data_IF_481520351547
#
_entry.id   IF_481520351547
#
_cell.length_a   1.000
_cell.length_b   1.000
_cell.length_c   1.000
_cell.angle_alpha   90.00
_cell.angle_beta   90.00
_cell.angle_gamma   90.00
#
_symmetry.space_group_name_H-M   'P 1'
#
loop_
_entity.id
_entity.type
_entity.pdbx_description
1 polymer ?
#
# COMPACT_ATOMS: atom_id res chain seq x y z
N UNK A 1 -10.03 -23.72 14.47
CA UNK A 1 -9.46 -22.42 13.79
C UNK A 1 -7.95 -22.68 13.69
N UNK A 2 -7.41 -22.27 12.97
CA UNK A 2 -6.10 -22.15 12.40
C UNK A 2 -5.25 -21.91 14.15
N UNK A 3 -4.24 -22.52 14.55
CA UNK A 3 -3.53 -21.87 15.39
C UNK A 3 -2.24 -21.02 14.76
N UNK A 4 -2.40 -19.73 15.27
CA UNK A 4 -0.90 -18.95 14.30
C UNK A 4 0.31 -18.66 15.32
N UNK A 5 1.37 -19.24 15.19
CA UNK A 5 2.65 -18.75 15.79
C UNK A 5 2.58 -17.17 16.36
N UNK A 6 2.19 -16.56 15.37
CA UNK A 6 2.58 -14.63 15.88
C UNK A 6 1.37 -14.12 15.59
N UNK A 7 0.91 -12.65 16.07
CA UNK A 7 0.42 -11.88 15.50
C UNK A 7 -0.19 -11.59 14.37
N UNK A 8 1.76 -11.00 14.08
CA UNK A 8 1.70 -10.93 12.47
C UNK A 8 1.57 -11.79 11.21
N UNK A 9 1.53 -12.88 11.89
CA UNK A 9 1.37 -14.01 10.76
C UNK A 9 -0.67 -14.31 10.72
N UNK A 10 -1.28 -13.77 11.63
CA UNK A 10 -2.88 -14.21 12.17
C UNK A 10 -3.20 -12.86 11.19
N UNK A 11 -2.58 -11.72 11.33
CA UNK A 11 -2.61 -10.75 10.84
C UNK A 11 -2.89 -10.41 9.19
N UNK A 12 -2.17 -10.97 9.09
CA UNK A 12 -1.68 -11.65 7.44
C UNK A 12 -3.17 -11.79 6.56
N UNK A 13 -3.49 -12.94 7.55
CA UNK A 13 -4.50 -14.17 7.21
C UNK A 13 -5.78 -13.63 7.96
N UNK A 14 -6.10 -12.49 8.10
CA UNK A 14 -7.03 -11.94 8.39
C UNK A 14 -7.25 -11.14 7.35
N UNK A 15 -6.58 -10.51 6.65
CA UNK A 15 -6.53 -9.75 5.52
C UNK A 15 -7.95 -9.72 4.83
N UNK A 16 -8.61 -10.48 4.24
CA UNK A 16 -9.74 -10.94 3.74
C UNK A 16 -10.73 -10.52 4.67
N UNK A 17 -10.94 -11.48 5.37
CA UNK A 17 -12.24 -10.98 6.37
C UNK A 17 -12.13 -8.92 6.70
N UNK A 18 -11.11 -8.70 6.78
CA UNK A 18 -10.65 -7.44 7.18
C UNK A 18 -11.46 -6.46 5.81
N UNK A 19 -10.80 -6.44 4.83
CA UNK A 19 -11.29 -6.08 3.80
C UNK A 19 -12.85 -6.06 3.60
N UNK A 20 -13.41 -7.38 3.88
CA UNK A 20 -14.64 -7.18 3.60
C UNK A 20 -16.14 -6.98 4.44
N UNK A 21 -14.94 -6.48 5.82
CA UNK A 21 -15.80 -5.95 6.77
C UNK A 21 -15.49 -4.39 6.29
N UNK A 22 -14.72 -3.90 5.88
CA UNK A 22 -14.23 -2.28 5.65
C UNK A 22 -15.18 -2.38 4.21
N UNK A 23 -14.88 -2.69 3.22
CA UNK A 23 -16.20 -2.85 2.03
C UNK A 23 -17.65 -2.65 2.72
N UNK A 24 -18.25 -3.55 3.66
CA UNK A 24 -19.45 -3.44 3.90
C UNK A 24 -19.70 -1.95 4.77
N UNK A 25 -18.65 -1.45 5.42
CA UNK A 25 -18.47 0.31 5.40
C UNK A 25 -19.42 1.08 4.56
N UNK A 26 -18.90 0.97 3.24
CA UNK A 26 -19.31 1.56 1.76
C UNK A 26 -20.07 1.27 0.79
N UNK A 27 -20.23 -0.19 1.29
CA UNK A 27 -20.99 -0.37 -0.49
C UNK A 27 -22.52 -1.40 -0.01
N UNK A 28 -23.35 -1.14 -0.54
CA UNK A 28 -25.02 -1.74 -0.42
C UNK A 28 -24.53 -2.71 -1.55
N UNK A 29 -25.03 -3.88 -1.26
CA UNK A 29 -24.55 -4.80 -2.79
C UNK A 29 -23.54 -3.96 -3.72
N UNK A 30 -24.01 -4.00 -4.90
CA UNK A 30 -22.92 -3.59 -6.24
C UNK A 30 -22.87 -1.53 -6.49
N UNK A 31 -23.70 -0.98 -5.22
CA UNK A 31 -23.56 0.12 -5.29
C UNK A 31 -22.70 0.86 -4.06
N UNK A 32 -22.17 2.22 -4.46
CA UNK A 32 -21.70 3.00 -3.68
C UNK A 32 -22.80 3.08 -2.38
N UNK A 33 -22.51 3.10 -0.91
CA UNK A 33 -23.94 4.20 -0.27
C UNK A 33 -23.97 5.29 -0.42
N UNK A 34 -25.33 5.79 -0.09
CA UNK A 34 -25.58 7.51 -0.44
C UNK A 34 -25.10 8.07 0.80
N UNK A 35 -25.43 7.75 1.74
CA UNK A 35 -25.35 8.34 3.22
C UNK A 35 -23.44 8.89 3.11
N UNK A 36 -22.99 7.78 2.64
CA UNK A 36 -21.25 8.42 2.41
C UNK A 36 -20.37 9.44 1.78
N UNK A 37 -21.42 9.03 0.93
CA UNK A 37 -21.34 10.18 -0.64
C UNK A 37 -21.78 11.68 -0.19
N UNK A 38 -23.16 11.82 0.75
CA UNK A 38 -23.47 12.93 1.50
C UNK A 38 -21.99 13.26 2.49
N UNK A 39 -21.95 12.57 3.03
CA UNK A 39 -20.85 13.22 3.61
C UNK A 39 -19.25 13.50 3.26
N UNK A 40 -19.21 12.70 2.24
CA UNK A 40 -17.71 13.40 1.51
C UNK A 40 -18.52 14.21 0.60
N UNK A 41 -19.45 15.12 0.44
CA UNK A 41 -19.88 16.25 0.09
C UNK A 41 -19.31 17.42 0.65
N UNK A 42 -18.95 17.16 2.25
CA UNK A 42 -18.63 18.00 3.09
C UNK A 42 -17.28 18.59 3.18
N UNK A 43 -16.35 17.50 2.33
CA UNK A 43 -14.84 17.50 2.49
C UNK A 43 -14.96 18.37 0.86
N UNK A 44 -15.73 18.27 -0.16
CA UNK A 44 -15.38 18.67 -1.65
C UNK A 44 -14.61 20.03 -1.12
N UNK A 45 -13.41 19.50 -2.33
CA UNK A 45 -12.51 20.69 -2.71
C UNK A 45 -12.90 21.08 -3.89
N UNK A 46 -12.70 22.83 -4.01
CA UNK A 46 -13.07 23.51 -4.96
C UNK A 46 -11.80 23.71 -6.23
N UNK A 47 -10.71 23.27 -5.71
CA UNK A 47 -9.57 23.55 -6.41
C UNK A 47 -8.97 22.31 -7.13
N UNK A 48 -9.51 20.87 -7.22
CA UNK A 48 -9.46 19.88 -7.68
C UNK A 48 -7.45 19.44 -7.18
N UNK A 49 -6.70 20.06 -6.32
CA UNK A 49 -5.65 19.66 -5.67
C UNK A 49 -6.06 18.92 -3.91
N UNK A 50 -5.45 18.24 -3.99
CA UNK A 50 -5.22 17.19 -2.82
C UNK A 50 -4.30 17.36 -2.50
N UNK A 51 -3.72 17.19 -0.79
CA UNK A 51 -2.58 17.12 0.19
C UNK A 51 -2.83 15.72 0.52
N UNK A 52 -1.97 14.69 0.73
CA UNK A 52 -1.99 13.24 1.92
C UNK A 52 -0.75 13.68 2.62
N UNK A 53 -1.47 13.80 3.82
CA UNK A 53 -0.15 13.71 4.67
C UNK A 53 -0.36 12.97 5.54
N UNK A 54 0.91 11.84 5.90
CA UNK A 54 0.98 10.79 6.96
C UNK A 54 2.81 10.11 6.99
N UNK A 55 2.40 9.12 7.87
CA UNK A 55 3.89 8.37 8.36
C UNK A 55 3.88 6.88 7.99
N UNK A 56 5.11 6.42 7.88
CA UNK A 56 5.58 4.93 7.53
C UNK A 56 4.42 4.39 6.11
N UNK A 57 3.98 3.59 6.52
CA UNK A 57 3.15 2.32 6.34
C UNK A 57 2.13 3.16 5.47
N UNK A 58 1.12 3.92 5.87
CA UNK A 58 0.39 5.32 5.73
C UNK A 58 0.64 5.93 4.71
N UNK A 59 2.02 5.94 4.48
CA UNK A 59 2.50 7.04 4.07
C UNK A 59 2.47 5.99 2.09
N UNK A 60 2.86 4.99 2.32
CA UNK A 60 3.26 4.54 1.39
C UNK A 60 1.96 3.66 0.84
N UNK A 61 0.37 4.39 1.55
CA UNK A 61 -0.91 3.95 1.22
C UNK A 61 -1.30 5.36 0.71
N UNK A 62 -0.77 6.19 0.84
CA UNK A 62 -0.79 7.69 0.42
C UNK A 62 -0.03 7.69 -0.90
N UNK A 63 1.03 7.24 -1.19
CA UNK A 63 1.11 7.11 -2.69
C UNK A 63 0.80 6.17 -3.73
N UNK A 64 0.38 5.22 -3.40
CA UNK A 64 -0.86 4.69 -4.14
C UNK A 64 -2.04 5.22 -4.49
N UNK A 65 -2.12 6.04 -3.30
CA UNK A 65 -3.85 6.78 -3.26
C UNK A 65 -3.46 8.25 -4.56
N UNK A 66 -2.38 8.45 -4.11
CA UNK A 66 -1.89 9.72 -5.40
C UNK A 66 -2.24 9.07 -6.89
N UNK A 67 -1.70 8.33 -7.08
CA UNK A 67 -2.06 7.38 -8.79
C UNK A 67 -3.27 7.00 -8.89
N UNK A 68 -3.92 6.59 -8.13
CA UNK A 68 -5.27 6.26 -8.44
C UNK A 68 -6.03 7.56 -8.17
N UNK A 69 -6.20 8.56 -7.81
CA UNK A 69 -7.09 10.00 -7.12
C UNK A 69 -6.60 10.46 -8.55
N UNK A 70 -4.96 10.80 -8.99
CA UNK A 70 -5.16 11.31 -10.53
C UNK A 70 -5.06 10.43 -11.65
N UNK A 71 -5.15 9.15 -11.41
CA UNK A 71 -5.82 8.69 -12.45
C UNK A 71 -7.32 8.20 -12.91
N UNK A 72 -8.19 8.12 -11.96
CA UNK A 72 -9.50 7.95 -11.78
C UNK A 72 -10.00 9.33 -11.84
N UNK A 73 -9.64 10.49 -11.37
CA UNK A 73 -10.61 11.58 -11.02
C UNK A 73 -10.10 12.51 -11.54
N UNK A 74 -8.55 12.44 -12.26
CA UNK A 74 -8.36 14.08 -12.82
C UNK A 74 -7.49 14.63 -11.51
N UNK A 75 -7.27 14.59 -10.60
CA UNK A 75 -6.73 15.55 -9.49
C UNK A 75 -5.75 16.01 -9.33
N UNK A 76 -4.89 16.87 -8.94
CA UNK A 76 -3.65 16.95 -8.99
C UNK A 76 -3.20 17.04 -6.93
N UNK A 77 -2.47 15.55 -6.97
CA UNK A 77 -2.00 14.76 -5.64
C UNK A 77 -0.46 15.00 -5.41
N UNK A 78 -0.50 15.75 -3.95
CA UNK A 78 0.98 15.39 -3.62
C UNK A 78 0.58 14.61 -2.18
N UNK A 79 1.89 14.22 -1.96
CA UNK A 79 1.82 13.18 -0.84
C UNK A 79 3.15 13.87 0.08
N UNK A 80 2.62 14.29 1.77
CA UNK A 80 4.08 14.81 2.01
C UNK A 80 4.39 13.82 3.58
N UNK A 81 5.12 13.48 3.88
CA UNK A 81 5.61 13.19 5.70
C UNK A 81 4.52 14.37 6.51
N UNK A 82 3.83 13.81 7.44
CA UNK A 82 2.97 13.94 8.28
C UNK A 82 4.39 14.94 9.09
N UNK A 83 5.62 14.29 9.64
CA UNK A 83 6.48 15.38 10.28
C UNK A 83 6.62 16.19 9.59
N UNK A 84 6.81 16.47 8.51
CA UNK A 84 7.56 17.85 7.63
C UNK A 84 6.62 18.80 7.43
N UNK A 85 4.99 18.28 7.20
CA UNK A 85 4.18 19.10 7.36
C UNK A 85 3.67 19.67 7.95
N UNK A 86 4.31 19.73 9.17
CA UNK A 86 3.98 20.34 10.76
C UNK A 86 4.62 21.08 10.76
N UNK A 87 6.00 20.97 10.39
CA UNK A 87 7.38 21.83 10.67
C UNK A 87 7.59 22.56 9.14
N UNK A 88 6.51 23.15 8.22
CA UNK A 88 6.12 24.15 7.32
C UNK A 88 6.00 25.64 7.79
N UNK A 89 7.35 25.98 8.85
CA UNK A 89 7.13 26.69 9.46
C UNK A 89 6.86 27.95 8.42
N UNK A 90 6.08 29.32 8.90
CA UNK A 90 6.12 30.63 8.16
C UNK A 90 5.51 30.65 6.40
N UNK A 91 5.38 29.72 6.24
CA UNK A 91 4.47 29.93 4.66
C UNK A 91 3.51 29.72 5.42
N UNK A 92 2.86 31.31 4.98
CA UNK A 92 1.50 31.45 4.85
C UNK A 92 0.72 30.67 3.38
N UNK A 93 1.15 29.97 3.26
CA UNK A 93 0.15 29.21 1.57
C UNK A 93 -0.87 28.74 2.13
N UNK A 94 -1.77 28.71 1.56
CA UNK A 94 -2.84 28.29 1.85
C UNK A 94 -2.71 26.27 1.37
N UNK A 95 -3.08 25.47 1.98
CA UNK A 95 -2.97 24.44 1.69
C UNK A 95 -4.37 24.04 1.10
N UNK A 96 -4.23 22.59 0.02
CA UNK A 96 -5.65 22.72 -0.51
C UNK A 96 -6.50 21.47 0.55
N UNK A 97 -7.53 20.91 -0.30
CA UNK A 97 -7.79 19.71 0.65
C UNK A 97 -6.72 18.66 1.02
N UNK A 98 -7.24 18.64 2.24
CA UNK A 98 -6.28 17.67 3.09
C UNK A 98 -6.82 16.28 3.81
N UNK A 99 -6.15 15.33 2.96
CA UNK A 99 -6.16 13.69 3.44
C UNK A 99 -5.09 13.31 4.41
N UNK A 100 -6.11 12.87 5.92
CA UNK A 100 -4.73 12.26 6.58
C UNK A 100 -4.81 10.73 6.95
N UNK A 101 -3.73 9.79 7.01
CA UNK A 101 -4.20 8.71 6.80
C UNK A 101 -2.98 8.16 7.96
N UNK A 102 -4.03 7.13 9.04
CA UNK A 102 -3.32 6.72 10.40
C UNK A 102 -3.91 5.65 10.60
N UNK A 103 -2.96 4.53 11.26
CA UNK A 103 -3.93 3.36 11.62
C UNK A 103 -4.80 2.97 12.69
N UNK A 104 -3.67 3.82 13.98
CA UNK A 104 -4.26 4.58 15.16
C UNK A 104 -5.04 5.67 15.59
N UNK A 105 -4.89 6.66 14.02
CA UNK A 105 -5.87 7.79 14.48
C UNK A 105 -5.17 8.70 15.49
N UNK A 106 -3.82 8.70 16.17
CA UNK A 106 -3.28 8.85 17.91
C UNK A 106 -1.79 9.23 17.25
N UNK A 107 -1.23 8.78 16.04
CA UNK A 107 0.11 9.16 15.59
C UNK A 107 0.10 10.76 15.52
N UNK A 108 1.00 11.19 16.74
CA UNK A 108 1.22 12.87 16.95
C UNK A 108 1.67 13.47 15.99
N UNK A 109 2.42 13.17 15.33
CA UNK A 109 3.32 14.27 13.58
C UNK A 109 1.55 14.14 12.83
N UNK A 110 0.81 13.07 12.68
CA UNK A 110 -0.07 12.95 11.55
C UNK A 110 -1.15 13.80 12.13
N UNK A 111 -1.71 14.02 13.98
CA UNK A 111 -2.07 14.93 14.37
C UNK A 111 -1.54 16.31 14.45
N UNK A 112 -0.93 16.66 14.26
CA UNK A 112 0.30 17.83 13.95
C UNK A 112 -0.13 18.31 12.45
N UNK A 113 -0.12 17.14 11.87
CA UNK A 113 -0.63 17.78 10.29
C UNK A 113 -2.16 18.13 10.16
N UNK A 114 -2.72 17.44 11.13
CA UNK A 114 -4.58 17.48 10.95
C UNK A 114 -4.44 18.89 11.34
N UNK A 115 -3.65 19.10 12.54
CA UNK A 115 -3.87 20.57 13.41
C UNK A 115 -3.56 21.89 12.29
N UNK A 116 -2.35 21.21 12.09
CA UNK A 116 -1.68 23.17 10.80
C UNK A 116 -2.74 23.22 9.37
N UNK A 117 -3.46 22.03 8.61
CA UNK A 117 -4.01 21.64 8.07
C UNK A 117 -5.40 22.41 8.10
N UNK A 118 -5.96 22.50 9.35
CA UNK A 118 -7.39 23.12 9.86
C UNK A 118 -6.71 24.35 9.91
N UNK A 119 -5.71 24.64 10.84
CA UNK A 119 -5.04 26.35 11.18
C UNK A 119 -4.84 27.21 10.03
N UNK A 120 -4.87 26.72 8.71
CA UNK A 120 -4.67 26.70 7.20
C UNK A 120 -5.93 27.15 6.76
N UNK A 121 -7.06 26.53 7.40
CA UNK A 121 -8.45 26.53 6.64
C UNK A 121 -8.47 25.92 5.54
N UNK A 122 -8.16 24.74 5.72
CA UNK A 122 -7.88 23.31 4.66
C UNK A 122 -9.47 22.59 5.16
N UNK A 123 -10.19 21.87 4.07
CA UNK A 123 -10.72 20.94 4.65
C UNK A 123 -10.17 19.51 4.45
N UNK A 124 -10.37 18.91 5.71
CA UNK A 124 -9.29 17.63 6.19
C UNK A 124 -10.41 16.46 5.76
N UNK A 125 -10.12 15.56 5.90
CA UNK A 125 -10.49 13.81 5.52
C UNK A 125 -9.71 12.74 6.20
N UNK A 126 -9.98 12.52 7.19
CA UNK A 126 -8.96 11.48 7.92
C UNK A 126 -9.26 10.19 7.52
N UNK A 127 -8.56 9.00 7.02
CA UNK A 127 -8.57 7.43 7.12
C UNK A 127 -7.86 6.74 8.02
N UNK A 128 -8.90 6.06 9.32
CA UNK A 128 -8.48 5.88 10.21
C UNK A 128 -9.26 4.31 10.68
N UNK A 129 -8.30 3.09 11.23
CA UNK A 129 -9.04 2.04 11.70
C UNK A 129 -9.77 2.13 13.28
N UNK A 130 -9.17 3.51 13.82
CA UNK A 130 -9.66 3.67 15.38
C UNK A 130 -11.19 4.49 14.92
N UNK A 131 -12.11 4.51 15.15
CA UNK A 131 -13.78 5.48 14.30
C UNK A 131 -13.31 6.58 15.42
N UNK A 132 -12.80 6.17 17.22
CA UNK A 132 -13.11 7.17 18.20
C UNK A 132 -11.61 7.93 18.26
N UNK A 133 -10.69 8.00 17.37
CA UNK A 133 -9.45 8.64 17.48
C UNK A 133 -9.76 10.03 17.84
N UNK A 134 -8.73 10.65 17.91
CA UNK A 134 -8.63 11.72 18.23
C UNK A 134 -8.36 12.25 16.27
N UNK A 135 -7.98 11.92 15.49
CA UNK A 135 -8.24 12.10 13.88
C UNK A 135 -9.40 12.32 13.42
N UNK A 136 -9.69 10.85 13.61
CA UNK A 136 -11.33 10.93 13.30
C UNK A 136 -12.40 11.81 14.00
N UNK A 137 -12.25 12.59 15.05
CA UNK A 137 -12.70 13.30 15.55
C UNK A 137 -12.72 14.54 15.00
N UNK A 138 -11.80 14.94 15.19
CA UNK A 138 -11.27 16.66 14.91
C UNK A 138 -11.13 16.76 12.98
N UNK A 139 -11.27 15.73 12.39
CA UNK A 139 -11.20 15.78 11.03
C UNK A 139 -13.07 16.60 10.42
N UNK A 140 -12.92 16.91 9.59
CA UNK A 140 -14.01 17.60 8.77
C UNK A 140 -15.21 16.13 8.48
N UNK A 141 -14.27 15.09 7.61
CA UNK A 141 -14.96 13.61 7.48
C UNK A 141 -14.11 12.95 7.56
N UNK A 142 -14.36 12.09 8.35
CA UNK A 142 -13.42 10.25 8.36
C UNK A 142 -14.48 9.26 7.95
N UNK A 143 -13.27 8.15 6.67
CA UNK A 143 -13.39 7.09 6.20
C UNK A 143 -13.01 6.22 7.33
N UNK A 144 -13.70 5.33 7.79
CA UNK A 144 -13.09 4.58 9.04
C UNK A 144 -12.89 3.47 8.03
N UNK A 145 -11.81 2.49 8.47
CA UNK A 145 -11.58 1.20 8.30
C UNK A 145 -12.23 0.13 9.70
N UNK A 146 -12.41 -1.39 9.23
CA UNK A 146 -12.95 -2.04 10.14
C UNK A 146 -11.73 -3.34 10.14
N UNK A 147 -10.30 -2.95 9.34
CA UNK A 147 -9.63 -3.91 9.85
C UNK A 147 -9.45 -4.80 11.29
N UNK A 148 -10.43 -4.22 12.34
CA UNK A 148 -10.35 -4.93 13.43
C UNK A 148 -9.19 -4.51 14.37
N UNK A 149 -8.85 -4.92 15.26
CA UNK A 149 -7.64 -4.82 16.58
C UNK A 149 -6.33 -5.62 15.83
N UNK A 150 -5.36 -5.06 15.64
CA UNK A 150 -3.90 -5.15 14.61
C UNK A 150 -2.93 -4.98 16.08
N UNK A 151 -2.88 -6.02 16.37
CA UNK A 151 -1.17 -5.66 17.61
C UNK A 151 0.47 -6.13 16.82
N UNK A 152 0.06 -6.39 15.96
CA UNK A 152 1.67 -6.49 15.26
C UNK A 152 2.12 -5.55 15.08
N UNK A 153 3.45 -4.92 15.50
CA UNK A 153 3.87 -3.53 14.79
C UNK A 153 4.26 -3.43 13.28
N UNK A 154 4.56 -4.55 12.93
CA UNK A 154 4.54 -4.19 10.85
C UNK A 154 2.72 -4.51 11.15
N UNK A 155 2.42 -2.71 9.77
CA UNK A 155 1.26 -2.79 9.65
C UNK A 155 0.76 -3.93 8.85
N UNK A 156 -0.08 -4.62 8.66
CA UNK A 156 -0.48 -5.61 7.69
C UNK A 156 -2.05 -5.42 7.17
N UNK A 157 -3.21 -5.99 8.08
CA UNK A 157 -4.31 -6.00 7.33
C UNK A 157 -4.81 -4.56 7.48
N UNK A 158 -4.51 -3.48 8.45
CA UNK A 158 -5.04 -1.97 8.02
C UNK A 158 -4.44 -1.65 6.67
N UNK A 159 -2.92 -2.17 6.25
CA UNK A 159 -2.84 -1.31 5.30
C UNK A 159 -3.29 -1.78 3.83
N UNK A 160 -3.48 -2.98 3.66
CA UNK A 160 -4.82 -3.42 2.46
C UNK A 160 -6.05 -2.81 2.84
N UNK A 161 -6.76 -2.24 3.97
CA UNK A 161 -7.85 -2.04 4.04
C UNK A 161 -7.75 -0.36 3.95
N UNK A 162 -6.23 0.51 3.92
CA UNK A 162 -6.23 1.96 3.66
C UNK A 162 -6.45 1.80 2.17
N UNK A 163 -5.88 1.03 1.06
CA UNK A 163 -5.76 0.76 0.19
C UNK A 163 -7.33 0.76 -0.64
N UNK A 164 -7.72 -0.45 0.10
CA UNK A 164 -9.15 -0.40 -0.52
C UNK A 164 -10.24 0.89 0.00
N UNK A 165 -9.83 1.25 0.70
CA UNK A 165 -10.39 2.65 1.55
C UNK A 165 -10.30 3.73 0.13
N UNK A 166 -9.00 4.25 0.07
CA UNK A 166 -8.75 5.20 -0.82
C UNK A 166 -8.80 4.79 -2.50
N UNK A 167 -9.22 3.42 -2.77
CA UNK A 167 -9.60 2.71 -3.90
C UNK A 167 -11.57 3.24 -3.72
N UNK A 168 -12.32 3.05 -2.90
CA UNK A 168 -13.85 3.92 -2.85
C UNK A 168 -13.53 5.09 -2.53
N UNK A 169 -12.38 5.67 -2.10
CA UNK A 169 -12.97 7.14 -1.87
C UNK A 169 -12.38 8.19 -3.78
N UNK A 170 -11.53 7.39 -4.39
CA UNK A 170 -11.29 7.50 -5.85
C UNK A 170 -13.14 7.58 -6.57
N UNK A 171 -13.81 6.30 -6.10
CA UNK A 171 -15.12 5.52 -7.26
C UNK A 171 -15.72 6.81 -6.84
N UNK A 172 -15.92 7.20 -5.25
CA UNK A 172 -17.11 8.65 -4.77
C UNK A 172 -16.64 9.81 -5.71
N UNK A 173 -15.28 9.97 -6.08
CA UNK A 173 -14.56 11.45 -6.32
C UNK A 173 -15.01 11.15 -7.87
N UNK A 174 -14.90 9.81 -8.23
CA UNK A 174 -15.18 9.91 -10.47
C UNK A 174 -16.48 10.18 -10.16
N UNK A 175 -17.50 9.51 -9.24
CA UNK A 175 -18.78 9.81 -9.81
C UNK A 175 -19.20 10.85 -9.40
N UNK A 176 -18.63 11.76 -8.28
CA UNK A 176 -18.94 13.27 -8.08
C UNK A 176 -18.31 13.93 -9.33
N UNK A 177 -17.14 14.01 -9.67
CA UNK A 177 -16.78 14.96 -10.48
C UNK A 177 -17.21 14.39 -12.57
N UNK A 178 -18.14 13.56 -12.42
CA UNK A 178 -18.86 12.45 -13.91
C UNK A 178 -17.47 12.42 -14.50
N UNK A 179 -16.17 11.75 -13.63
CA UNK A 179 -15.11 11.18 -14.68
C UNK A 179 -15.20 9.84 -14.97
N UNK A 180 -16.51 8.96 -14.35
CA UNK A 180 -16.46 7.70 -14.89
C UNK A 180 -18.04 7.47 -14.76
N UNK A 181 -18.38 6.57 -15.75
CA UNK A 181 -19.67 5.93 -16.19
C UNK A 181 -20.25 5.36 -15.01
N UNK A 182 -21.59 4.88 -15.31
CA UNK A 182 -22.57 3.87 -14.30
C UNK A 182 -22.02 2.39 -14.26
N UNK A 183 -21.63 2.17 -15.81
CA UNK A 183 -20.94 1.03 -15.85
C UNK A 183 -19.62 0.78 -15.42
N UNK A 184 -18.60 0.97 -15.89
CA UNK A 184 -17.70 1.30 -15.45
C UNK A 184 -17.58 1.23 -13.84
N UNK A 185 -18.35 2.68 -13.41
CA UNK A 185 -18.00 2.41 -11.40
C UNK A 185 -18.77 1.03 -11.24
N UNK A 186 -19.84 0.36 -11.99
CA UNK A 186 -20.11 -1.17 -11.36
C UNK A 186 -18.94 -2.05 -11.08
N UNK A 187 -18.67 -1.95 -12.48
CA UNK A 187 -17.56 -3.28 -12.50
C UNK A 187 -16.26 -3.04 -11.80
N UNK A 188 -15.74 -1.97 -11.66
CA UNK A 188 -14.98 -1.52 -10.59
C UNK A 188 -15.62 -2.09 -8.81
N UNK A 189 -16.32 -1.87 -8.53
CA UNK A 189 -17.14 -2.22 -7.19
C UNK A 189 -17.20 -3.97 -7.54
N UNK A 190 -17.80 -4.71 -8.54
CA UNK A 190 -17.60 -6.01 -9.14
C UNK A 190 -16.03 -6.45 -8.79
N UNK A 191 -14.89 -5.68 -9.46
CA UNK A 191 -13.78 -6.28 -8.88
C UNK A 191 -13.57 -6.15 -7.60
N UNK A 192 -13.30 -5.40 -7.22
CA UNK A 192 -13.03 -5.11 -5.77
C UNK A 192 -13.42 -5.93 -4.68
N UNK A 193 -14.40 -6.33 -4.71
CA UNK A 193 -15.69 -7.31 -4.03
C UNK A 193 -15.28 -8.34 -4.48
N UNK A 194 -14.83 -9.21 -5.25
CA UNK A 194 -13.75 -10.38 -5.68
C UNK A 194 -12.59 -10.34 -5.02
N UNK A 195 -11.82 -9.85 -4.69
CA UNK A 195 -10.59 -9.68 -4.15
C UNK A 195 -10.11 -10.28 -3.35
N UNK A 196 -11.07 -9.67 -1.77
CA UNK A 196 -11.22 -10.92 -0.70
C UNK A 196 -11.26 -12.05 -0.94
N UNK A 197 -12.03 -12.84 -2.02
CA UNK A 197 -11.93 -14.15 -2.05
C UNK A 197 -10.87 -14.35 -2.75
N UNK A 198 -10.62 -14.10 -3.78
CA UNK A 198 -8.72 -14.31 -4.78
C UNK A 198 -7.90 -13.63 -3.69
N UNK A 199 -7.63 -13.56 -2.58
CA UNK A 199 -6.82 -13.16 -1.67
C UNK A 199 -6.60 -14.72 -0.96
N UNK A 200 -7.55 -14.74 -0.06
CA UNK A 200 -7.97 -16.24 0.79
C UNK A 200 -7.89 -17.43 -0.11
N UNK A 201 -8.07 -17.32 -1.34
CA UNK A 201 -7.40 -18.52 -2.15
C UNK A 201 -6.08 -18.62 -2.39
N UNK A 202 -5.28 -17.58 -2.32
CA UNK A 202 -3.66 -18.39 -2.48
C UNK A 202 -2.60 -17.68 -1.57
N UNK A 203 -3.40 -17.72 -0.26
CA UNK A 203 -2.83 -17.23 1.25
C UNK A 203 -1.64 -18.20 1.92
N UNK A 204 -2.32 -19.88 1.34
CA UNK A 204 -1.39 -20.91 2.17
C UNK A 204 -0.70 -20.87 1.12
N UNK A 205 -0.55 -21.39 -0.33
CA UNK A 205 0.40 -20.94 -1.33
C UNK A 205 1.07 -19.96 -1.21
N UNK A 206 0.74 -19.29 -0.78
CA UNK A 206 2.20 -18.12 -0.94
C UNK A 206 2.78 -18.11 0.39
N UNK A 207 2.14 -18.58 1.48
CA UNK A 207 2.85 -18.74 3.10
C UNK A 207 3.56 -19.50 2.88
N UNK A 208 3.64 -20.99 2.12
CA UNK A 208 4.61 -22.30 1.34
C UNK A 208 5.87 -21.59 0.62
N UNK A 209 5.47 -20.84 -0.11
CA UNK A 209 6.45 -20.65 -1.17
C UNK A 209 7.38 -19.35 -0.70
N UNK A 210 6.19 -17.92 0.24
CA UNK A 210 7.54 -17.31 1.00
C UNK A 210 8.76 -17.98 2.36
N UNK A 211 7.79 -19.26 2.65
CA UNK A 211 8.50 -19.85 3.41
C UNK A 211 10.10 -20.41 2.60
N UNK A 212 9.63 -20.75 1.64
CA UNK A 212 10.97 -21.34 1.06
C UNK A 212 11.94 -20.16 0.61
N UNK A 213 11.29 -19.18 0.14
CA UNK A 213 12.33 -18.11 -0.48
C UNK A 213 12.90 -17.72 0.58
N UNK A 214 12.61 -17.32 1.78
CA UNK A 214 12.84 -16.28 3.07
C UNK A 214 14.20 -17.51 3.20
N UNK A 215 13.90 -19.46 3.21
CA UNK A 215 15.15 -20.32 3.69
C UNK A 215 16.06 -19.63 2.66
N UNK A 216 15.83 -19.85 1.41
CA UNK A 216 17.08 -19.81 0.28
C UNK A 216 17.22 -18.28 0.41
N UNK A 217 17.01 -17.24 0.88
CA UNK A 217 17.75 -15.82 1.20
C UNK A 217 18.39 -15.33 2.27
N UNK A 218 18.23 -16.47 3.45
CA UNK A 218 18.20 -16.56 5.02
C UNK A 218 19.35 -15.35 4.82
N UNK A 219 20.65 -15.62 4.27
CA UNK A 219 22.19 -15.51 4.44
C UNK A 219 21.97 -13.72 3.72
N UNK A 220 21.43 -14.05 3.01
CA UNK A 220 20.92 -12.05 2.29
C UNK A 220 20.76 -10.59 3.46
N UNK A 221 22.00 -9.93 3.62
CA UNK A 221 21.72 -8.59 4.40
C UNK A 221 21.24 -7.87 4.06
N UNK A 222 20.93 -7.34 2.30
CA UNK A 222 20.68 -6.54 2.29
C UNK A 222 19.89 -6.78 0.63
N UNK A 223 18.61 -6.09 0.73
CA UNK A 223 17.67 -6.50 -0.47
C UNK A 223 17.33 -4.73 -1.55
N UNK A 224 16.79 -4.39 -2.68
CA UNK A 224 16.77 -3.76 -3.09
C UNK A 224 15.29 -4.15 -3.43
N UNK A 225 14.59 -3.11 -3.24
CA UNK A 225 13.08 -3.45 -3.86
C UNK A 225 12.57 -2.00 -5.18
N UNK A 226 12.19 -2.65 -6.19
CA UNK A 226 11.85 -2.16 -7.32
C UNK A 226 10.42 -2.32 -7.83
N UNK A 227 9.59 -1.32 -8.10
CA UNK A 227 8.08 -0.79 -8.89
C UNK A 227 8.13 0.54 -9.45
N UNK A 228 7.20 0.31 -10.52
CA UNK A 228 6.93 1.58 -11.33
C UNK A 228 5.56 1.91 -11.30
N UNK A 229 5.07 3.06 -11.29
CA UNK A 229 3.64 4.26 -10.98
C UNK A 229 3.73 3.10 -9.17
N UNK A 230 2.16 2.98 -9.19
CA UNK A 230 1.51 2.52 -8.26
C UNK A 230 1.97 1.45 -7.39
N UNK A 231 2.42 0.18 -8.41
CA UNK A 231 3.84 -0.72 -7.94
C UNK A 231 4.64 -0.30 -7.09
N UNK A 232 5.37 1.25 -6.82
CA UNK A 232 6.67 1.39 -6.32
C UNK A 232 6.15 1.81 -4.65
N UNK A 233 4.81 1.98 -4.91
CA UNK A 233 4.08 2.32 -3.21
C UNK A 233 4.43 0.79 -2.62
N UNK A 234 4.42 0.06 -3.42
CA UNK A 234 3.93 -1.82 -2.59
C UNK A 234 5.55 -2.13 -2.75
N UNK A 235 6.66 -1.82 -3.69
CA UNK A 235 7.78 -2.04 -3.34
C UNK A 235 8.59 -1.08 -2.21
N UNK A 236 8.01 -0.04 -1.85
CA UNK A 236 8.38 0.57 -0.67
C UNK A 236 7.69 -0.04 0.62
N UNK A 237 6.96 -0.50 0.61
CA UNK A 237 6.22 -1.17 1.97
C UNK A 237 6.78 -2.67 2.13
N UNK A 238 6.95 -3.50 0.96
CA UNK A 238 7.50 -4.34 1.19
C UNK A 238 9.14 -4.28 1.97
N UNK A 239 9.67 -3.00 1.32
CA UNK A 239 11.36 -3.21 1.92
C UNK A 239 10.90 -2.83 3.18
N UNK A 240 9.76 -1.63 3.51
CA UNK A 240 10.24 -1.61 5.10
C UNK A 240 9.40 -2.58 5.66
N UNK A 241 8.53 -3.46 5.30
CA UNK A 241 7.93 -4.80 6.28
C UNK A 241 9.49 -5.56 6.30
N UNK A 242 10.10 -5.83 5.52
CA UNK A 242 11.79 -6.84 5.43
C UNK A 242 12.70 -6.01 6.52
N UNK A 243 12.56 -4.61 6.82
CA UNK A 243 13.42 -3.93 7.83
C UNK A 243 12.49 -3.72 9.38
N UNK A 244 11.54 -3.89 9.23
CA UNK A 244 10.65 -4.12 10.74
C UNK A 244 11.34 -5.46 11.19
N UNK A 245 10.44 -6.66 9.96
CA UNK A 245 10.27 -7.82 11.01
C UNK A 245 11.56 -8.26 11.08
N UNK A 246 12.76 -8.52 10.18
CA UNK A 246 13.76 -9.36 10.16
C UNK A 246 15.11 -8.57 10.64
N UNK A 247 14.81 -7.03 10.49
CA UNK A 247 16.28 -6.53 10.68
C UNK A 247 17.10 -6.63 9.49
N UNK A 248 16.44 -7.07 8.55
CA UNK A 248 17.71 -6.46 7.35
C UNK A 248 17.33 -5.10 6.60
N UNK A 249 18.29 -5.27 6.02
CA UNK A 249 18.29 -3.94 5.44
C UNK A 249 17.98 -3.78 4.30
N UNK A 250 17.15 -3.15 3.53
CA UNK A 250 16.41 -3.33 2.49
C UNK A 250 15.89 -1.81 2.20
N UNK A 251 16.44 -1.22 0.40
CA UNK A 251 16.01 -0.09 0.16
C UNK A 251 15.01 0.07 -0.94
N UNK A 252 14.74 1.04 -1.59
CA UNK A 252 13.20 1.22 -2.04
C UNK A 252 13.84 1.63 -3.46
N UNK A 253 13.52 1.67 -4.87
CA UNK A 253 13.72 2.95 -6.33
C UNK A 253 12.81 2.54 -7.26
N UNK A 254 12.35 3.82 -7.72
CA UNK A 254 11.48 3.80 -8.76
C UNK A 254 12.21 2.64 -10.01
N UNK A 255 11.91 1.49 -10.18
CA UNK A 255 12.54 1.26 -11.14
C UNK A 255 13.60 1.59 -12.28
N UNK A 256 13.14 2.51 -12.82
CA UNK A 256 14.21 3.39 -13.90
C UNK A 256 15.21 4.34 -13.01
N UNK A 257 15.11 4.38 -11.79
CA UNK A 257 16.07 5.22 -10.73
C UNK A 257 17.20 4.43 -10.83
N UNK A 258 16.89 2.69 -11.04
CA UNK A 258 18.27 2.04 -10.58
C UNK A 258 19.30 2.05 -11.23
N UNK A 259 19.48 2.39 -12.39
CA UNK A 259 20.55 2.84 -13.54
C UNK A 259 21.20 3.89 -13.33
N UNK A 260 21.01 4.64 -12.32
CA UNK A 260 21.24 5.91 -11.92
C UNK A 260 22.08 5.84 -10.28
N UNK A 261 22.83 4.83 -10.36
CA UNK A 261 23.93 4.99 -9.31
C UNK A 261 23.46 3.41 -8.37
N UNK A 262 21.91 3.03 -7.82
CA UNK A 262 22.07 1.96 -7.28
C UNK A 262 22.30 0.69 -7.64
N UNK A 263 22.53 0.67 -8.97
CA UNK A 263 23.08 -0.56 -9.96
C UNK A 263 24.66 -0.81 -9.49
N UNK A 264 25.11 0.14 -9.20
CA UNK A 264 26.76 -0.49 -8.52
C UNK A 264 26.69 -1.36 -7.34
N UNK A 265 25.65 -1.70 -6.68
CA UNK A 265 25.17 -2.70 -5.54
C UNK A 265 25.00 -3.79 -5.63
N UNK A 266 24.61 -3.89 -7.31
CA UNK A 266 24.14 -4.94 -7.69
C UNK A 266 25.46 -6.47 -7.65
N UNK A 267 25.22 -7.83 -6.51
CA UNK A 267 25.87 -8.68 -6.50
C UNK A 267 25.27 -9.99 -6.03
N UNK A 268 25.82 -10.78 -5.69
CA UNK A 268 24.85 -12.41 -6.00
C UNK A 268 24.79 -12.56 -4.42
N UNK A 269 24.88 -11.02 -3.47
CA UNK A 269 24.58 -11.36 -2.31
C UNK A 269 23.57 -10.00 -1.89
N UNK A 270 23.13 -8.98 -2.71
CA UNK A 270 21.93 -7.90 -2.71
C UNK A 270 20.89 -8.72 -3.62
N UNK A 271 19.73 -9.48 -3.42
CA UNK A 271 19.04 -9.57 -4.48
C UNK A 271 17.69 -8.29 -4.32
N UNK A 272 17.21 -8.37 -5.44
CA UNK A 272 16.04 -7.59 -6.08
C UNK A 272 14.78 -8.16 -5.73
N UNK A 273 13.81 -7.49 -5.25
CA UNK A 273 12.49 -7.85 -4.73
C UNK A 273 11.92 -6.66 -6.25
N UNK A 274 10.80 -7.57 -7.63
CA UNK A 274 10.23 -6.07 -8.45
C UNK A 274 8.75 -6.69 -8.35
N UNK A 275 8.17 -5.90 -8.32
CA UNK A 275 6.80 -5.55 -8.26
C UNK A 275 6.39 -5.33 -10.06
N UNK A 276 6.23 -6.31 -11.00
CA UNK A 276 6.19 -6.69 -12.20
C UNK A 276 4.74 -7.15 -12.83
N UNK A 277 3.63 -7.13 -11.98
CA UNK A 277 2.42 -7.00 -12.49
C UNK A 277 1.81 -6.18 -13.86
N UNK A 278 0.65 -6.63 -14.37
CA UNK A 278 -0.05 -5.51 -15.39
C UNK A 278 -1.35 -6.07 -15.25
N UNK A 279 -1.76 -4.67 -15.54
CA UNK A 279 -3.48 -4.76 -15.95
C UNK A 279 -3.36 -4.17 -17.91
N UNK A 280 -3.53 -5.41 -17.92
CA UNK A 280 -3.67 -5.56 -20.18
C UNK A 280 -4.26 -4.47 -20.69
N UNK A 281 -6.14 -4.34 -19.66
CA UNK A 281 -6.93 -3.27 -20.33
C UNK A 281 -6.44 -1.60 -19.68
N UNK A 282 -4.89 -1.58 -19.61
CA UNK A 282 -5.10 -0.35 -18.97
C UNK A 282 -3.23 0.38 -19.85
N UNK A 283 -3.49 0.58 -21.19
CA UNK A 283 -2.40 0.91 -22.27
C UNK A 283 -0.97 1.47 -20.92
N UNK A 284 -1.05 2.22 -20.21
CA UNK A 284 -0.17 3.15 -19.36
C UNK A 284 0.30 1.78 -18.47
N UNK A 285 -0.45 0.85 -18.18
CA UNK A 285 -0.05 -0.23 -17.39
C UNK A 285 0.59 -1.51 -17.88
N UNK A 286 0.58 -1.46 -18.97
CA UNK A 286 1.47 -2.28 -20.57
C UNK A 286 3.03 -1.21 -20.68
N UNK A 287 2.53 -0.20 -20.78
CA UNK A 287 4.03 1.01 -20.87
C UNK A 287 4.92 -0.01 -19.44
N UNK A 288 4.39 0.48 -18.39
CA UNK A 288 5.11 -0.04 -17.12
C UNK A 288 5.47 -1.02 -17.31
N UNK A 289 4.67 -2.03 -17.01
CA UNK A 289 5.02 -3.46 -17.36
C UNK A 289 6.49 -3.57 -18.50
N UNK A 290 6.63 -3.21 -19.93
CA UNK A 290 7.68 -3.17 -20.86
C UNK A 290 8.75 -3.26 -20.57
N UNK A 291 8.76 -1.67 -19.76
CA UNK A 291 9.73 -1.29 -19.35
C UNK A 291 10.46 -1.90 -18.03
N UNK A 292 9.50 -2.33 -17.21
CA UNK A 292 10.06 -3.62 -16.83
C UNK A 292 10.93 -4.90 -16.83
N UNK A 293 10.48 -5.23 -17.99
CA UNK A 293 10.35 -6.31 -18.37
C UNK A 293 11.66 -6.12 -19.39
N UNK A 294 12.20 -4.90 -20.05
CA UNK A 294 13.27 -4.85 -20.11
C UNK A 294 14.46 -4.41 -19.33
N UNK A 295 14.24 -4.03 -18.29
CA UNK A 295 14.69 -4.03 -16.78
C UNK A 295 15.53 -4.95 -16.61
N UNK A 296 14.53 -6.46 -16.45
CA UNK A 296 14.94 -7.28 -16.08
C UNK A 296 15.69 -8.18 -17.21
N UNK A 297 15.60 -7.83 -18.30
CA UNK A 297 16.38 -8.24 -19.40
C UNK A 297 18.00 -8.15 -18.76
N UNK A 298 18.17 -6.63 -18.77
CA UNK A 298 19.41 -6.60 -18.56
C UNK A 298 20.04 -7.02 -17.06
N UNK A 299 19.36 -7.05 -15.99
CA UNK A 299 19.67 -7.24 -14.90
C UNK A 299 19.80 -9.06 -14.52
N UNK A 300 19.27 -10.17 -16.06
CA UNK A 300 19.65 -11.21 -16.34
C UNK A 300 21.11 -11.19 -16.94
N UNK A 301 20.96 -10.51 -17.45
CA UNK A 301 22.85 -10.66 -18.21
C UNK A 301 23.88 -10.21 -17.24
N UNK A 302 23.95 -9.19 -16.03
CA UNK A 302 24.52 -9.04 -15.25
C UNK A 302 24.48 -10.03 -13.92
N UNK A 303 23.65 -11.09 -13.88
CA UNK A 303 23.57 -11.92 -13.30
C UNK A 303 23.19 -11.77 -11.97
N UNK A 304 22.29 -10.74 -11.53
CA UNK A 304 21.29 -10.34 -10.64
C UNK A 304 20.14 -11.32 -10.14
N UNK A 305 20.42 -11.84 -8.66
CA UNK A 305 18.97 -12.45 -8.22
C UNK A 305 18.03 -11.57 -8.37
N UNK A 306 16.85 -11.65 -8.78
CA UNK A 306 15.90 -11.60 -8.69
C UNK A 306 14.49 -12.20 -8.35
N UNK A 307 13.75 -11.92 -7.61
CA UNK A 307 12.48 -12.12 -7.12
C UNK A 307 11.36 -11.29 -7.51
N UNK A 308 10.42 -11.61 -8.72
CA UNK A 308 9.54 -11.07 -9.18
C UNK A 308 8.42 -11.42 -8.72
N UNK A 309 7.17 -9.98 -7.92
CA UNK A 309 5.75 -10.57 -8.23
C UNK A 309 4.91 -10.15 -9.53
N UNK A 310 4.66 -10.87 -9.86
CA UNK A 310 3.68 -11.09 -11.40
C UNK A 310 2.41 -11.40 -11.34
N UNK A 311 1.15 -11.59 -12.29
CA UNK A 311 0.28 -11.73 -12.62
C UNK A 311 0.46 -13.19 -12.92
N UNK A 312 -0.01 -13.87 -12.25
CA UNK A 312 -0.83 -15.84 -12.90
C UNK A 312 -0.60 -15.48 -14.79
N UNK A 313 0.03 -16.67 -14.67
CA UNK A 313 0.08 -16.89 -16.07
C UNK A 313 1.37 -15.96 -17.24
N UNK A 314 1.55 -14.92 -16.28
CA UNK A 314 2.80 -14.63 -16.95
C UNK A 314 3.95 -15.33 -17.68
N UNK A 315 4.03 -15.16 -18.91
CA UNK A 315 5.13 -15.81 -19.60
C UNK A 315 6.47 -15.27 -19.86
N UNK A 316 6.57 -13.83 -19.74
CA UNK A 316 8.00 -13.30 -20.27
C UNK A 316 8.67 -13.29 -18.55
N UNK A 317 8.16 -12.75 -17.65
CA UNK A 317 9.19 -12.33 -16.69
C UNK A 317 9.54 -13.62 -16.01
N UNK A 318 8.77 -14.73 -15.84
CA UNK A 318 9.51 -16.12 -14.88
C UNK A 318 10.90 -16.07 -16.14
N UNK A 319 10.94 -16.04 -17.44
CA UNK A 319 12.21 -16.36 -17.88
C UNK A 319 13.71 -15.56 -17.82
N UNK A 320 13.19 -14.46 -16.66
CA UNK A 320 14.06 -13.44 -17.24
C UNK A 320 14.47 -13.33 -15.61
N UNK A 321 13.73 -14.03 -14.37
CA UNK A 321 14.42 -13.81 -13.06
C UNK A 321 14.55 -15.14 -12.05
N UNK A 322 15.30 -15.18 -11.14
CA UNK A 322 15.71 -16.17 -10.57
C UNK A 322 14.14 -16.81 -9.55
N UNK A 323 13.34 -16.06 -9.15
CA UNK A 323 12.15 -16.83 -8.43
C UNK A 323 11.11 -15.59 -8.73
N UNK A 324 9.66 -16.56 -9.11
CA UNK A 324 8.48 -15.58 -9.35
C UNK A 324 7.37 -16.47 -8.13
N UNK A 325 6.61 -15.10 -8.10
CA UNK A 325 5.26 -15.06 -7.01
C UNK A 325 4.49 -14.67 -7.52
N UNK A 326 3.61 -15.58 -7.73
CA UNK A 326 2.43 -14.95 -8.74
C UNK A 326 0.53 -14.10 -7.86
N UNK A 327 0.49 -13.51 -8.55
CA UNK A 327 -0.88 -12.90 -7.93
C UNK A 327 -2.05 -12.79 -8.98
N UNK A 328 -2.75 -13.04 -8.48
CA UNK A 328 -3.85 -13.39 -9.71
C UNK A 328 -4.09 -11.80 -10.52
N UNK A 329 -4.34 -11.71 -11.53
CA UNK A 329 -4.92 -10.55 -12.96
C UNK A 329 -5.97 -9.62 -11.76
N UNK A 330 -5.33 -8.37 -12.26
CA UNK A 330 -7.24 -7.54 -11.24
C UNK A 330 -6.70 -6.23 -12.29
N UNK A 331 -7.67 -5.15 -12.05
CA UNK A 331 -7.22 -3.78 -12.46
C UNK A 331 -6.00 -3.59 -11.95
N UNK A 332 -5.62 -2.30 -12.28
CA UNK A 332 -4.19 -1.90 -11.91
C UNK A 332 -4.24 -1.21 -10.40
N UNK A 333 -5.47 -0.71 -10.30
CA UNK A 333 -5.55 0.08 -9.32
C UNK A 333 -5.94 -1.03 -8.01
N UNK A 334 -6.31 -1.83 -7.71
CA UNK A 334 -6.55 -3.25 -7.08
C UNK A 334 -5.44 -4.43 -6.83
N UNK A 335 -4.55 -4.40 -7.98
CA UNK A 335 -2.91 -4.79 -7.74
C UNK A 335 -2.52 -5.25 -6.19
N UNK A 336 -2.55 -3.36 -6.30
CA UNK A 336 -1.53 -3.19 -5.23
C UNK A 336 -1.77 -3.92 -3.61
N UNK A 337 -3.11 -4.54 -3.35
CA UNK A 337 -3.52 -5.04 -2.24
C UNK A 337 -3.20 -6.78 -2.67
N UNK A 338 -3.40 -7.15 -3.42
CA UNK A 338 -2.55 -8.74 -3.46
C UNK A 338 -1.25 -8.29 -3.59
N UNK A 339 -0.35 -7.60 -4.11
CA UNK A 339 0.91 -7.65 -4.19
C UNK A 339 1.37 -7.88 -3.43
N UNK A 340 1.06 -6.65 -2.36
CA UNK A 340 1.77 -6.37 -0.67
C UNK A 340 1.75 -7.94 0.18
N UNK A 341 0.87 -8.65 -0.20
CA UNK A 341 0.34 -9.82 0.63
C UNK A 341 2.15 -10.45 0.92
N UNK A 342 2.19 -11.49 -0.35
CA UNK A 342 3.32 -12.08 -0.21
C UNK A 342 4.62 -11.15 0.14
N UNK A 343 4.98 -10.29 -0.14
CA UNK A 343 5.61 -9.12 0.72
C UNK A 343 5.90 -9.36 2.11
N UNK A 344 4.52 -9.18 2.56
CA UNK A 344 4.34 -9.06 4.04
C UNK A 344 4.74 -10.18 4.53
N UNK A 345 4.27 -11.70 4.04
CA UNK A 345 4.59 -13.05 4.71
C UNK A 345 6.40 -13.41 4.46
N UNK A 346 6.99 -12.82 2.86
CA UNK A 346 8.41 -12.37 3.26
C UNK A 346 8.87 -12.19 4.40
N UNK A 347 8.55 -11.04 4.47
CA UNK A 347 9.32 -10.41 5.70
C UNK A 347 9.36 -11.53 7.00
N UNK A 348 7.75 -11.47 7.45
CA UNK A 348 7.49 -12.67 8.35
C UNK A 348 8.47 -14.29 8.55
N UNK A 349 8.37 -14.67 7.38
CA UNK A 349 9.45 -15.78 7.33
C UNK A 349 11.06 -15.33 6.91
N UNK A 350 11.60 -14.08 6.93
CA UNK A 350 12.71 -13.73 6.93
C UNK A 350 13.49 -13.77 8.05
N UNK A 351 12.13 -13.17 9.18
CA UNK A 351 11.96 -13.13 10.36
C UNK A 351 12.17 -14.60 11.06
N UNK A 352 11.77 -15.23 10.71
CA UNK A 352 11.58 -16.43 11.20
C UNK A 352 13.20 -17.05 11.02
N UNK A 353 13.89 -17.01 10.09
CA UNK A 353 14.86 -17.55 9.67
C UNK A 353 15.99 -17.17 10.21
N UNK A 354 15.55 -15.56 10.65
CA UNK A 354 16.73 -14.62 11.59
C UNK A 354 16.39 -14.86 13.23
N UNK A 355 15.64 -15.86 13.58
CA UNK A 355 15.03 -16.27 15.13
C UNK A 355 14.94 -14.46 15.78
N UNK A 356 14.29 -13.81 14.93
CA UNK A 356 13.51 -12.56 15.32
C UNK A 356 11.86 -13.00 15.96
N UNK A 357 11.99 -12.26 17.04
CA UNK A 357 10.19 -12.42 18.02
C UNK A 357 9.64 -11.43 17.18
N UNK A 358 9.07 -11.60 15.96
CA UNK A 358 8.10 -10.31 15.62
C UNK A 358 7.23 -9.23 16.25
N UNK A 359 6.32 -10.49 17.16
CA UNK A 359 5.64 -9.62 18.36
C UNK A 359 6.53 -8.99 19.36
N UNK A 360 7.84 -8.71 19.37
CA UNK A 360 8.76 -8.36 20.01
C UNK A 360 10.09 -7.78 19.59
N UNK A 361 9.49 -6.13 18.49
CA UNK A 361 10.34 -5.68 17.94
C UNK A 361 11.21 -4.84 18.78
N UNK A 362 12.60 -4.65 18.35
CA UNK A 362 13.54 -3.74 19.10
C UNK A 362 13.10 -2.28 18.35
N UNK A 363 13.21 -1.10 19.45
CA UNK A 363 13.54 0.12 19.17
C UNK A 363 11.99 0.96 18.48
N UNK A 364 11.13 -0.47 18.39
CA UNK A 364 10.07 -0.13 17.83
C UNK A 364 8.24 -0.41 18.68
N UNK A 365 7.69 0.60 18.44
CA UNK A 365 5.98 0.82 19.26
C UNK A 365 5.19 0.51 17.70
N UNK A 366 3.82 0.16 18.39
CA UNK A 366 2.90 -0.02 17.29
C UNK A 366 2.59 1.36 17.20
N UNK A 367 2.14 2.63 18.17
CA UNK A 367 1.97 3.85 17.83
C UNK A 367 3.13 5.03 18.18
N UNK A 368 3.62 6.07 17.57
CA UNK A 368 4.55 6.95 17.60
C UNK A 368 3.24 8.16 18.55
N UNK A 369 3.39 7.69 19.76
CA UNK A 369 3.07 8.75 20.61
C UNK A 369 3.54 10.26 21.17
N UNK A 370 4.86 10.44 21.15
CA UNK A 370 5.15 11.40 21.04
C UNK A 370 6.66 11.83 20.14
N UNK A 371 6.85 12.82 19.92
CA UNK A 371 8.05 13.36 18.57
C UNK A 371 8.85 14.39 19.35
#
# INVERSE_FOLDING_TARGET
>A
MRKFQHEMLREIYEQPAALERTLALYLEGNKLRSDVAERLGEWAHPAGEVLIAASGSSRHSGLAGEVLLEDLCGLAVDVEYASELSCWGGRDRRLPAVIVISQSGETSDTLAALTEARRRGSKTLAITNAADSTMAREADVSMPLAAGIEKAIPATKSFTCQLAVLFLLGLYEARRLRAMDAAELKANIERLRALPISIAGQLDGWSDQMAALAHKYSKAGNFLYLGRGIHYAIAREGALKLKEASYVHAERYPAGELKHGPNALLSDSVPLVVVATVDPALEASVVRYEKTVHLLREMKTQGAKVIAVVNSGDQDVPTLVSDCVEVQPASEYLLPIAEVVPLQLFAYFMAMERGVDVDRLRNLSKAVLET
#
